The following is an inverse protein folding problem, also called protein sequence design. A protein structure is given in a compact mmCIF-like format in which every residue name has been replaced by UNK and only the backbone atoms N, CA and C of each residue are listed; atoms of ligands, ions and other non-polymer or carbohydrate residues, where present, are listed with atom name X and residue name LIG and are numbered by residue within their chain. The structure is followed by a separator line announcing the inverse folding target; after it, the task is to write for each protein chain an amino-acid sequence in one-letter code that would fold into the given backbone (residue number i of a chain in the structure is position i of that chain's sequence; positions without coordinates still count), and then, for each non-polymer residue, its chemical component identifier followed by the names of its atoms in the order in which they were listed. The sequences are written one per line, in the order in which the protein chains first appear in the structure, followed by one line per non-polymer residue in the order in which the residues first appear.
data_IF_450593262652
#
_entry.id   IF_450593262652
#
_cell.length_a   1.000
_cell.length_b   1.000
_cell.length_c   1.000
_cell.angle_alpha   90.00
_cell.angle_beta   90.00
_cell.angle_gamma   90.00
#
_symmetry.space_group_name_H-M   'P 1'
#
loop_
_entity.id
_entity.type
_entity.pdbx_description
1 polymer ?
#
# COMPACT_ATOMS: atom_id res chain seq x y z
N UNK A 1 -11.38 -13.93 26.70
CA UNK A 1 -10.86 -13.08 25.48
C UNK A 1 -9.70 -11.86 25.89
N UNK A 2 -9.13 -12.43 25.51
CA UNK A 2 -8.45 -10.92 25.29
C UNK A 2 -9.05 -9.77 24.31
N UNK A 3 -9.32 -8.68 25.08
CA UNK A 3 -10.10 -7.39 25.11
C UNK A 3 -9.64 -6.80 23.89
N UNK A 4 -8.19 -6.76 23.89
CA UNK A 4 -7.46 -5.74 22.76
C UNK A 4 -6.00 -6.94 22.94
N UNK A 5 -6.15 -7.19 21.31
CA UNK A 5 -4.92 -7.86 20.59
C UNK A 5 -3.61 -7.59 20.37
N UNK A 6 -2.74 -8.75 20.24
CA UNK A 6 -1.22 -8.05 20.06
C UNK A 6 -0.96 -8.31 18.85
N UNK A 7 -2.09 -8.62 17.97
CA UNK A 7 -1.91 -8.40 15.96
C UNK A 7 -2.82 -7.03 15.51
N UNK A 8 -2.19 -6.82 14.50
CA UNK A 8 -2.31 -5.59 13.69
C UNK A 8 -3.60 -5.09 13.01
N UNK A 9 -4.91 -6.22 13.23
CA UNK A 9 -6.28 -6.32 13.03
C UNK A 9 -7.05 -5.18 13.53
N UNK A 10 -8.05 -4.50 12.89
CA UNK A 10 -8.65 -3.29 13.01
C UNK A 10 -9.51 -3.69 14.45
N UNK A 11 -9.23 -5.17 14.72
CA UNK A 11 -10.79 -5.65 15.49
C UNK A 11 -9.69 -5.66 17.30
N UNK A 12 -8.58 -5.55 17.08
CA UNK A 12 -7.78 -5.74 17.85
C UNK A 12 -7.23 -4.22 19.10
N UNK A 13 -7.65 -2.70 17.54
CA UNK A 13 -7.87 -1.81 18.31
C UNK A 13 -8.90 -1.39 19.82
N UNK A 14 -9.05 -0.42 20.01
CA UNK A 14 -10.16 0.10 21.63
C UNK A 14 -11.45 0.51 21.23
N UNK A 15 -12.25 -1.07 21.12
CA UNK A 15 -13.80 -1.14 20.61
C UNK A 15 -14.42 -0.14 21.13
N UNK A 16 -14.49 0.77 21.48
CA UNK A 16 -15.09 2.18 22.14
C UNK A 16 -15.00 3.20 21.18
N UNK A 17 -14.06 3.14 20.31
CA UNK A 17 -13.69 3.90 18.98
C UNK A 17 -14.89 3.93 17.94
N UNK A 18 -14.90 4.59 17.22
CA UNK A 18 -15.66 4.17 16.05
C UNK A 18 -15.41 3.69 14.70
N UNK A 19 -15.86 2.85 13.96
CA UNK A 19 -15.30 1.89 12.81
C UNK A 19 -15.34 3.19 11.54
N UNK A 20 -16.37 4.44 11.93
CA UNK A 20 -16.32 5.36 11.11
C UNK A 20 -15.56 6.26 11.05
N UNK A 21 -14.56 5.75 9.94
CA UNK A 21 -13.47 7.12 9.24
C UNK A 21 -13.54 8.90 9.45
N UNK A 22 -14.95 9.03 9.26
CA UNK A 22 -15.33 10.03 9.22
C UNK A 22 -15.57 10.59 10.44
N UNK A 23 -15.55 10.21 11.95
CA UNK A 23 -15.81 10.59 13.10
C UNK A 23 -15.05 11.24 13.93
N UNK A 24 -15.26 12.25 13.40
CA UNK A 24 -14.49 13.50 14.07
C UNK A 24 -14.85 14.21 15.15
N UNK A 25 -14.36 14.09 16.45
CA UNK A 25 -14.90 14.33 18.31
C UNK A 25 -13.61 14.09 18.55
N UNK A 26 -14.14 14.76 20.22
CA UNK A 26 -12.61 14.40 21.03
C UNK A 26 -12.13 13.03 21.57
N UNK A 27 -12.89 12.14 21.01
CA UNK A 27 -12.36 10.67 20.69
C UNK A 27 -11.74 10.34 19.45
N UNK A 28 -11.82 10.66 18.49
CA UNK A 28 -11.19 10.03 17.27
C UNK A 28 -11.91 8.99 16.58
N UNK A 29 -11.19 8.90 15.61
CA UNK A 29 -12.23 6.92 14.74
C UNK A 29 -10.98 6.11 14.86
N UNK A 30 -11.33 5.07 15.13
CA UNK A 30 -10.39 3.72 15.13
C UNK A 30 -9.45 3.70 13.99
N UNK A 31 -9.16 4.56 13.27
CA UNK A 31 -8.25 5.02 12.31
C UNK A 31 -7.07 5.39 12.75
N UNK A 32 -7.62 6.59 13.95
CA UNK A 32 -6.83 7.36 14.83
C UNK A 32 -5.83 6.80 15.67
N UNK A 33 -6.27 5.82 16.25
CA UNK A 33 -5.73 4.86 17.28
C UNK A 33 -4.13 4.24 17.06
N UNK A 34 -3.50 4.64 17.48
CA UNK A 34 -1.81 3.80 17.30
C UNK A 34 -1.15 3.14 18.64
N UNK A 35 -0.54 2.19 17.99
CA UNK A 35 0.10 1.36 19.35
C UNK A 35 1.20 2.26 19.68
N UNK A 36 1.58 2.66 20.56
CA UNK A 36 2.63 3.85 21.33
C UNK A 36 3.29 2.27 22.57
N UNK A 37 3.93 2.72 23.36
CA UNK A 37 5.15 1.75 24.03
C UNK A 37 3.99 1.72 25.40
N UNK A 38 3.33 2.03 25.65
CA UNK A 38 2.22 2.55 26.89
C UNK A 38 0.99 1.85 26.50
N UNK A 39 0.56 1.32 25.44
CA UNK A 39 -0.73 0.97 25.54
C UNK A 39 -0.88 1.32 23.57
N UNK A 40 -2.87 1.53 23.66
CA UNK A 40 -3.13 1.93 22.75
C UNK A 40 -3.33 3.50 22.65
N UNK A 41 -2.62 4.42 21.99
CA UNK A 41 -2.47 5.96 21.92
C UNK A 41 -3.75 6.40 20.88
N UNK A 42 -4.08 7.75 20.95
CA UNK A 42 -4.43 8.81 19.95
C UNK A 42 -3.47 9.43 19.31
N UNK A 43 -3.57 9.48 18.04
CA UNK A 43 -2.77 10.28 17.02
C UNK A 43 -2.69 11.63 17.30
N UNK A 44 -1.53 12.83 17.62
CA UNK A 44 -1.15 14.07 17.83
C UNK A 44 -1.69 14.93 16.57
N UNK A 45 -1.63 16.06 16.92
CA UNK A 45 -2.12 16.89 15.60
C UNK A 45 -3.54 17.04 15.45
N UNK A 46 -5.02 16.24 15.76
CA UNK A 46 -6.07 16.85 15.39
C UNK A 46 -6.52 17.82 15.90
N UNK A 47 -6.71 19.08 15.12
CA UNK A 47 -7.92 20.02 15.70
C UNK A 47 -9.10 19.69 16.63
N UNK A 48 -9.39 18.44 16.24
CA UNK A 48 -11.00 18.10 16.92
C UNK A 48 -10.98 17.71 18.24
N UNK A 49 -9.47 17.08 18.47
CA UNK A 49 -9.19 16.42 19.84
C UNK A 49 -8.92 17.40 21.41
N UNK A 50 -8.34 18.37 20.68
CA UNK A 50 -8.01 19.84 21.45
C UNK A 50 -6.64 19.39 21.87
N UNK A 51 -5.54 19.20 20.37
CA UNK A 51 -4.55 18.60 20.34
C UNK A 51 -4.06 18.74 18.97
N UNK A 52 -3.78 20.26 18.34
CA UNK A 52 -3.56 20.53 17.49
C UNK A 52 -2.27 21.23 17.31
N UNK A 53 -1.60 20.18 18.43
CA UNK A 53 0.53 20.32 17.84
C UNK A 53 0.19 18.65 17.94
N UNK A 54 1.13 18.93 16.43
CA UNK A 54 1.54 17.42 15.68
C UNK A 54 2.69 16.57 16.76
N UNK A 55 3.51 18.11 17.69
CA UNK A 55 4.58 17.43 18.19
C UNK A 55 4.52 16.49 19.35
N UNK A 56 2.95 17.08 19.87
CA UNK A 56 2.76 16.58 21.27
C UNK A 56 2.81 14.72 21.36
N UNK A 57 2.98 14.61 22.79
CA UNK A 57 2.86 13.12 23.10
C UNK A 57 1.06 12.79 22.74
N UNK A 58 1.06 11.58 22.39
CA UNK A 58 0.31 10.97 22.34
C UNK A 58 -0.98 10.44 23.19
N UNK A 59 -2.21 10.94 23.55
CA UNK A 59 -2.85 10.28 24.26
C UNK A 59 -3.48 8.75 24.59
N UNK A 60 -2.72 8.51 25.99
CA UNK A 60 -2.48 6.68 26.29
C UNK A 60 -4.39 6.79 26.32
N UNK A 61 -4.63 5.86 24.91
CA UNK A 61 -6.32 5.44 25.39
C UNK A 61 -6.46 4.49 26.68
N UNK A 62 -5.76 3.65 26.36
CA UNK A 62 -5.81 1.97 26.93
C UNK A 62 -4.50 1.34 27.03
N UNK A 63 -4.21 1.55 28.58
CA UNK A 63 -2.36 0.62 28.75
C UNK A 63 -2.37 -0.18 28.44
N UNK A 64 -1.45 -0.85 27.86
CA UNK A 64 -1.12 -1.82 27.85
C UNK A 64 0.55 -2.00 27.28
N UNK A 65 0.83 -2.65 28.01
CA UNK A 65 2.65 -2.43 28.25
C UNK A 65 3.53 -3.16 27.31
N UNK A 66 4.37 -2.16 26.31
CA UNK A 66 4.98 -2.40 25.46
C UNK A 66 4.59 -3.23 24.37
N UNK A 67 3.43 -2.62 23.84
CA UNK A 67 2.14 -2.79 22.37
C UNK A 67 3.46 -2.55 21.48
N UNK A 68 3.75 -1.51 21.15
CA UNK A 68 4.91 -1.05 20.29
C UNK A 68 6.33 -2.02 20.04
N UNK A 69 6.63 -2.57 20.93
CA UNK A 69 7.72 -3.33 20.73
C UNK A 69 7.14 -4.78 20.42
N UNK A 70 6.16 -5.32 21.08
CA UNK A 70 5.35 -6.54 20.54
C UNK A 70 5.00 -6.77 18.76
N UNK A 71 4.49 -5.37 18.31
CA UNK A 71 4.19 -5.42 17.07
C UNK A 71 5.29 -5.23 15.92
N UNK A 72 6.45 -5.22 16.07
CA UNK A 72 7.62 -5.23 15.48
C UNK A 72 7.86 -3.88 14.68
N UNK A 73 7.51 -3.84 12.79
CA UNK A 73 7.93 -2.61 12.20
C UNK A 73 6.87 -2.46 12.16
N UNK A 74 6.52 -0.82 11.92
CA UNK A 74 5.13 -0.28 11.38
C UNK A 74 4.77 -0.84 10.01
N UNK A 75 3.25 -1.25 10.18
CA UNK A 75 2.42 -1.39 9.05
C UNK A 75 1.76 -0.80 8.05
N UNK A 76 1.17 -0.25 7.02
CA UNK A 76 0.60 0.63 6.26
C UNK A 76 -0.73 -0.68 6.56
N UNK A 77 -1.80 0.09 7.10
CA UNK A 77 -3.30 -0.52 7.33
C UNK A 77 -4.64 -0.28 6.23
N UNK A 78 -4.00 1.18 5.87
CA UNK A 78 -4.90 1.81 3.92
C UNK A 78 -4.08 2.93 3.72
N UNK A 79 -4.74 2.81 2.38
CA UNK A 79 -4.48 4.18 1.66
C UNK A 79 -5.54 5.08 1.27
N UNK A 80 -5.72 5.54 0.86
CA UNK A 80 -7.49 6.55 0.42
C UNK A 80 -6.49 8.10 -0.04
N UNK A 81 -7.53 8.34 -0.94
CA UNK A 81 -7.59 9.67 -1.72
C UNK A 81 -8.91 10.50 -1.73
N UNK A 82 -9.08 11.49 -1.89
CA UNK A 82 -10.40 12.28 -2.98
C UNK A 82 -10.88 11.70 -3.92
N UNK A 83 -11.95 10.94 -4.27
CA UNK A 83 -12.40 10.68 -5.35
C UNK A 83 -13.20 11.78 -5.82
N UNK A 84 -12.17 12.34 -7.30
CA UNK A 84 -12.49 13.78 -8.16
C UNK A 84 -11.97 13.23 -9.23
N UNK A 85 -12.68 14.19 -10.01
CA UNK A 85 -11.77 15.03 -11.33
C UNK A 85 -10.37 15.74 -11.14
N UNK A 86 -9.12 15.42 -11.28
CA UNK A 86 -8.04 16.35 -11.30
C UNK A 86 -8.10 16.83 -12.51
N UNK A 87 -8.07 18.44 -11.91
CA UNK A 87 -7.58 19.63 -13.40
C UNK A 87 -6.36 19.33 -13.92
N UNK A 88 -6.23 19.59 -14.79
CA UNK A 88 -5.33 19.99 -15.42
C UNK A 88 -4.64 20.95 -14.71
N UNK A 89 -2.79 20.61 -14.50
CA UNK A 89 -1.59 21.26 -13.46
C UNK A 89 -2.45 20.67 -12.02
N UNK A 90 -3.26 20.45 -11.94
CA UNK A 90 -3.78 20.39 -10.19
C UNK A 90 -3.11 19.60 -9.38
N UNK A 91 -3.48 19.37 -8.20
CA UNK A 91 -2.42 18.52 -7.08
C UNK A 91 -3.53 17.30 -6.70
N UNK A 92 -3.25 16.25 -6.76
CA UNK A 92 -3.43 15.07 -6.05
C UNK A 92 -2.92 14.39 -4.73
N UNK A 93 -3.76 14.31 -3.84
CA UNK A 93 -3.17 13.65 -1.99
C UNK A 93 -3.67 12.32 -2.06
N UNK A 94 -2.39 12.22 -1.83
CA UNK A 94 -2.39 10.43 -1.24
C UNK A 94 -2.27 10.31 -0.25
N UNK A 95 -2.98 9.41 0.86
CA UNK A 95 -2.99 9.44 2.23
C UNK A 95 -2.68 8.06 2.69
N UNK A 96 -1.29 7.69 3.34
CA UNK A 96 -1.24 6.27 3.98
C UNK A 96 -1.29 6.57 5.06
N UNK A 97 -2.10 5.62 6.09
CA UNK A 97 -2.24 5.14 7.23
C UNK A 97 -1.76 4.03 7.79
N UNK A 98 -0.90 4.67 9.21
CA UNK A 98 0.18 3.14 9.95
C UNK A 98 -0.45 2.74 10.92
N UNK A 99 -0.47 1.82 11.62
CA UNK A 99 -0.87 1.42 12.80
C UNK A 99 -0.46 1.81 14.04
N UNK A 100 0.83 3.14 13.65
CA UNK A 100 1.68 3.57 14.52
C UNK A 100 1.79 4.99 14.17
N UNK A 101 2.40 5.86 14.90
CA UNK A 101 2.87 6.76 14.28
C UNK A 101 4.36 6.96 13.50
N UNK A 102 4.63 7.75 12.57
CA UNK A 102 6.22 7.64 11.92
C UNK A 102 6.24 9.35 11.73
N UNK A 103 8.00 9.06 12.01
CA UNK A 103 8.74 10.30 11.84
C UNK A 103 9.17 10.38 10.22
N UNK A 104 9.02 11.12 10.10
CA UNK A 104 9.27 11.13 8.22
C UNK A 104 10.44 12.29 8.02
N UNK A 105 11.66 11.93 7.95
CA UNK A 105 12.74 12.64 7.12
C UNK A 105 12.70 12.42 6.15
N UNK A 106 12.12 13.58 4.92
CA UNK A 106 12.14 14.12 3.93
C UNK A 106 12.03 15.65 3.77
N UNK A 107 12.88 15.79 2.26
CA UNK A 107 12.90 17.18 2.03
C UNK A 107 11.37 17.77 1.40
N UNK A 108 10.91 18.80 2.04
CA UNK A 108 9.39 18.98 1.95
C UNK A 108 8.81 18.95 0.01
N UNK A 109 7.68 18.35 -0.06
CA UNK A 109 7.20 18.84 -1.25
C UNK A 109 7.40 19.68 -2.36
N UNK A 110 7.70 20.19 -3.55
CA UNK A 110 7.65 20.98 -4.55
C UNK A 110 6.38 20.59 -6.02
N UNK A 111 6.38 21.41 -6.66
CA UNK A 111 5.29 21.30 -7.74
C UNK A 111 6.02 20.92 -8.68
N UNK A 112 7.13 19.89 -8.78
CA UNK A 112 8.06 19.96 -9.86
C UNK A 112 8.30 18.10 -9.92
N UNK A 113 8.81 17.57 -10.79
CA UNK A 113 9.27 15.90 -10.53
C UNK A 113 10.17 15.60 -9.73
N UNK A 114 11.22 16.18 -9.17
CA UNK A 114 12.05 16.03 -8.72
C UNK A 114 12.06 15.73 -7.19
N UNK A 115 12.51 14.25 -7.06
CA UNK A 115 12.00 13.59 -6.07
C UNK A 115 13.54 13.65 -5.08
N UNK A 116 14.98 14.32 -5.64
CA UNK A 116 15.90 14.28 -4.37
C UNK A 116 15.97 14.82 -2.85
N UNK A 117 16.56 13.43 -2.09
CA UNK A 117 16.32 13.37 -1.17
C UNK A 117 14.66 13.45 -0.14
N UNK A 118 13.81 12.54 -1.22
CA UNK A 118 12.50 12.83 -0.88
C UNK A 118 11.79 11.20 -0.69
N UNK A 119 10.78 11.23 0.39
CA UNK A 119 9.76 9.94 0.45
C UNK A 119 8.97 10.56 -0.69
N UNK A 120 8.26 9.64 -1.57
CA UNK A 120 7.53 9.65 -2.61
C UNK A 120 6.63 8.60 -3.09
N UNK A 121 5.35 8.46 -3.43
CA UNK A 121 5.13 7.30 -4.16
C UNK A 121 4.45 7.96 -5.85
N UNK A 122 5.36 7.41 -6.35
CA UNK A 122 5.42 7.62 -8.16
C UNK A 122 3.91 7.05 -8.72
N UNK A 123 3.18 8.08 -9.65
CA UNK A 123 1.73 7.85 -10.10
C UNK A 123 2.21 7.79 -11.52
N UNK A 124 1.66 6.79 -12.32
CA UNK A 124 1.44 7.02 -14.05
C UNK A 124 -0.18 8.45 -14.29
N UNK A 125 0.27 8.94 -15.37
CA UNK A 125 -0.93 9.08 -15.64
C UNK A 125 -1.01 8.88 -17.29
N UNK A 126 -2.23 8.02 -17.35
CA UNK A 126 -2.41 7.09 -18.79
C UNK A 126 -3.39 7.40 -19.26
N UNK A 127 -3.44 7.56 -20.77
CA UNK A 127 -3.85 7.67 -22.00
C UNK A 127 -5.43 6.92 -22.06
N UNK A 128 -6.28 8.01 -21.92
CA UNK A 128 -7.93 7.30 -21.93
C UNK A 128 -8.24 6.15 -23.14
N UNK A 129 -6.97 6.02 -24.07
CA UNK A 129 -7.50 5.40 -25.83
C UNK A 129 -6.70 3.82 -25.51
N UNK A 130 -5.30 4.14 -24.76
CA UNK A 130 -4.14 2.81 -24.91
C UNK A 130 -4.09 2.17 -23.51
N UNK A 131 -3.97 2.97 -22.73
CA UNK A 131 -3.95 2.73 -21.34
C UNK A 131 -2.22 2.67 -21.20
N UNK A 132 -1.83 3.23 -21.96
CA UNK A 132 -0.18 3.81 -21.75
C UNK A 132 0.40 5.37 -21.48
N UNK A 133 1.85 5.43 -20.30
CA UNK A 133 1.42 6.41 -19.59
C UNK A 133 1.99 7.48 -20.68
N UNK A 134 1.45 8.59 -20.10
CA UNK A 134 1.79 9.68 -20.77
C UNK A 134 2.79 10.62 -20.24
N UNK A 135 2.47 10.07 -18.86
CA UNK A 135 3.47 11.23 -18.05
C UNK A 135 3.85 10.83 -16.49
N UNK A 136 4.40 11.24 -15.83
CA UNK A 136 4.52 10.46 -14.47
C UNK A 136 4.22 11.58 -13.41
N UNK A 137 3.37 10.95 -12.13
CA UNK A 137 3.18 12.63 -11.36
C UNK A 137 3.66 12.00 -10.02
N UNK A 138 5.03 12.35 -9.40
CA UNK A 138 5.68 12.55 -8.23
C UNK A 138 5.16 12.77 -7.26
N UNK A 139 4.18 11.92 -6.31
CA UNK A 139 3.61 12.69 -5.22
C UNK A 139 4.73 12.38 -4.13
N UNK A 140 5.06 13.85 -3.58
CA UNK A 140 5.86 13.76 -2.73
C UNK A 140 5.67 14.07 -1.31
N UNK A 141 6.31 13.39 -0.36
CA UNK A 141 5.87 14.08 1.29
C UNK A 141 5.64 15.31 1.34
N UNK A 142 4.21 16.04 1.83
CA UNK A 142 3.63 16.80 2.03
C UNK A 142 3.80 17.10 3.10
N UNK A 143 2.93 16.10 4.53
CA UNK A 143 2.24 16.58 5.72
C UNK A 143 2.38 15.14 6.42
N UNK A 144 2.72 14.95 7.40
CA UNK A 144 2.10 13.96 8.51
C UNK A 144 2.60 13.22 9.18
N UNK A 145 4.65 13.92 9.45
CA UNK A 145 5.66 14.02 10.63
C UNK A 145 5.11 14.06 11.76
N UNK A 146 5.55 12.19 12.65
CA UNK A 146 4.80 12.51 14.20
C UNK A 146 3.74 12.11 14.42
N UNK A 147 3.38 11.43 12.88
CA UNK A 147 1.61 10.72 13.13
C UNK A 147 1.27 9.16 12.24
N UNK A 148 0.46 8.89 12.02
CA UNK A 148 0.03 8.32 11.72
C UNK A 148 -0.88 7.67 10.26
N UNK A 149 -0.69 9.32 9.95
CA UNK A 149 -1.12 9.36 8.50
C UNK A 149 -0.50 10.41 7.56
N UNK A 150 0.42 9.80 6.77
CA UNK A 150 1.45 10.42 6.16
C UNK A 150 0.46 10.66 4.83
N UNK A 151 0.91 12.02 3.94
CA UNK A 151 -0.08 12.97 2.79
C UNK A 151 1.21 12.92 2.16
N UNK A 152 1.16 12.43 1.20
CA UNK A 152 1.83 12.64 -0.45
C UNK A 152 1.00 13.07 -1.21
N UNK A 153 1.54 14.16 -1.77
CA UNK A 153 1.29 15.33 -2.95
C UNK A 153 1.83 15.11 -3.95
N UNK A 154 0.93 14.83 -5.36
CA UNK A 154 1.45 15.04 -6.29
C UNK A 154 1.10 16.47 -7.05
N UNK A 155 1.56 16.84 -8.15
CA UNK A 155 1.43 18.05 -9.30
C UNK A 155 1.03 17.15 -10.44
N UNK A 156 -0.50 16.90 -11.41
CA UNK A 156 -0.68 16.47 -12.80
C UNK A 156 0.31 17.49 -13.87
N UNK A 157 0.64 17.12 -14.23
CA UNK A 157 1.57 17.34 -15.89
C UNK A 157 0.08 17.83 -16.85
N UNK A 158 0.83 18.81 -17.52
CA UNK A 158 -0.25 19.51 -18.57
C UNK A 158 -0.29 18.48 -19.63
N UNK A 159 -1.44 17.80 -20.11
CA UNK A 159 -1.70 17.29 -21.12
C UNK A 159 -2.61 17.49 -22.25
N UNK A 160 -3.10 17.58 -23.46
CA UNK A 160 -3.87 17.62 -24.36
C UNK A 160 -5.40 16.71 -24.24
N UNK A 161 -5.14 15.38 -24.08
CA UNK A 161 -6.03 14.83 -23.74
C UNK A 161 -6.40 14.48 -22.44
N UNK A 162 -7.68 13.77 -21.64
CA UNK A 162 -8.12 13.16 -20.51
C UNK A 162 -6.98 12.13 -20.46
N UNK A 163 -6.95 11.63 -18.96
CA UNK A 163 -6.34 10.22 -18.75
C UNK A 163 -7.08 9.98 -17.16
N UNK A 164 -6.40 8.75 -16.93
CA UNK A 164 -6.23 8.09 -15.30
C UNK A 164 -4.82 8.47 -14.52
N UNK A 165 -5.44 8.34 -13.44
CA UNK A 165 -3.80 8.03 -12.71
C UNK A 165 -3.82 6.28 -12.47
N UNK A 166 -2.78 5.85 -12.17
CA UNK A 166 -2.29 4.77 -12.04
C UNK A 166 -0.93 4.85 -10.77
N UNK A 167 -0.70 3.28 -10.45
CA UNK A 167 0.50 3.56 -9.85
C UNK A 167 1.84 3.15 -11.09
N UNK A 168 2.82 3.87 -10.47
CA UNK A 168 3.92 3.55 -11.59
C UNK A 168 4.48 2.15 -11.14
N UNK A 169 4.71 1.26 -12.19
CA UNK A 169 5.75 0.14 -12.21
C UNK A 169 4.79 -0.79 -13.11
N UNK A 170 4.01 -0.86 -14.22
CA UNK A 170 3.58 -1.66 -14.92
C UNK A 170 4.49 -1.76 -16.43
N UNK A 171 5.69 -0.56 -16.40
CA UNK A 171 6.61 -0.81 -17.78
C UNK A 171 7.55 -1.36 -16.80
N UNK A 172 8.35 -1.96 -18.91
CA UNK A 172 10.10 -2.35 -18.18
C UNK A 172 10.66 -1.29 -17.98
N UNK A 173 11.46 -1.31 -17.25
CA UNK A 173 12.70 -0.49 -16.41
C UNK A 173 12.17 0.88 -15.81
N UNK A 174 10.86 -0.03 -15.08
CA UNK A 174 10.57 0.72 -14.10
C UNK A 174 10.85 0.61 -12.44
N UNK A 175 11.05 1.59 -11.68
CA UNK A 175 11.63 0.61 -10.58
C UNK A 175 10.76 0.06 -9.14
N UNK A 176 9.87 -0.13 -10.00
CA UNK A 176 8.62 -0.53 -9.20
C UNK A 176 8.00 -1.74 -10.01
N UNK A 177 7.25 -2.65 -9.73
CA UNK A 177 6.55 -4.18 -9.39
C UNK A 177 5.32 -3.38 -9.60
N UNK A 178 3.99 -3.80 -10.69
CA UNK A 178 2.95 -3.50 -10.84
C UNK A 178 2.30 -3.77 -9.18
N UNK A 179 1.71 -3.41 -8.56
CA UNK A 179 0.72 -3.35 -7.21
C UNK A 179 1.67 -3.59 -5.73
N UNK A 180 2.71 -3.52 -6.47
CA UNK A 180 3.67 -4.14 -4.93
C UNK A 180 4.68 -3.11 -4.17
N UNK A 181 5.01 -1.78 -4.78
CA UNK A 181 5.84 -0.63 -4.09
C UNK A 181 5.17 0.61 -4.70
N UNK A 182 4.62 1.26 -3.17
CA UNK A 182 3.87 2.21 -3.29
C UNK A 182 4.68 3.39 -2.98
N UNK A 183 5.52 3.24 -1.60
CA UNK A 183 6.59 4.66 -1.12
C UNK A 183 8.11 3.77 -1.91
N UNK A 184 8.60 5.27 -2.16
CA UNK A 184 10.09 5.16 -2.25
C UNK A 184 10.95 6.12 -1.69
N UNK A 185 11.62 5.70 -1.43
CA UNK A 185 12.63 6.53 -0.23
C UNK A 185 14.44 6.82 -1.24
N UNK A 186 14.66 7.93 -1.65
CA UNK A 186 15.84 8.25 -2.66
C UNK A 186 16.78 9.33 -1.89
N UNK A 187 17.90 8.91 -1.38
CA UNK A 187 19.20 9.57 -1.00
C UNK A 187 18.57 9.06 0.28
N UNK A 188 19.21 10.55 1.30
CA UNK A 188 18.65 10.54 2.81
C UNK A 188 17.28 10.35 3.12
N UNK A 189 16.57 10.48 2.39
CA UNK A 189 15.12 10.13 2.69
C UNK A 189 14.18 8.63 3.70
N UNK A 190 14.25 8.91 4.76
CA UNK A 190 13.40 7.44 5.77
C UNK A 190 12.31 7.98 5.81
N UNK A 191 11.69 7.33 7.00
CA UNK A 191 10.87 6.79 7.93
C UNK A 191 10.98 5.74 9.30
N UNK A 192 10.66 6.31 10.25
CA UNK A 192 11.10 5.91 11.46
C UNK A 192 10.11 5.43 11.91
N UNK A 193 10.24 4.58 13.08
CA UNK A 193 9.18 4.04 14.14
C UNK A 193 8.86 5.14 15.16
N UNK A 194 7.89 4.94 15.69
CA UNK A 194 8.16 5.49 17.37
C UNK A 194 9.12 5.17 17.87
N UNK A 195 10.03 4.16 18.08
CA UNK A 195 10.93 3.57 18.59
C UNK A 195 12.65 4.13 17.99
N UNK A 196 12.06 4.94 17.28
CA UNK A 196 12.94 5.34 16.52
C UNK A 196 14.24 4.56 15.05
N UNK A 197 13.77 3.41 15.14
CA UNK A 197 14.06 2.42 14.04
C UNK A 197 13.55 2.60 12.82
N UNK A 198 14.38 2.25 11.81
CA UNK A 198 13.51 2.57 10.61
C UNK A 198 12.49 1.62 9.99
N UNK A 199 11.73 1.85 9.07
CA UNK A 199 10.91 0.80 8.72
C UNK A 199 11.59 -0.28 7.57
N UNK A 200 12.17 0.51 7.06
CA UNK A 200 13.07 -0.22 5.79
C UNK A 200 14.33 -1.15 6.30
N UNK A 201 14.72 -1.28 7.37
CA UNK A 201 15.58 -2.04 8.15
C UNK A 201 15.29 -3.82 8.36
N UNK A 202 16.24 -4.27 8.42
CA UNK A 202 16.08 -6.03 8.27
C UNK A 202 15.50 -6.64 9.34
N UNK A 203 14.34 -6.58 9.61
CA UNK A 203 13.38 -7.25 10.76
C UNK A 203 14.63 -8.48 10.93
N UNK A 204 14.56 -8.88 12.34
CA UNK A 204 14.88 -10.44 12.91
C UNK A 204 13.60 -11.15 13.17
N UNK A 205 13.69 -13.15 12.61
CA UNK A 205 12.73 -13.81 13.71
C UNK A 205 13.03 -13.45 15.10
N UNK A 206 11.70 -13.60 15.33
CA UNK A 206 11.34 -14.04 16.90
C UNK A 206 12.23 -15.27 17.15
N UNK A 207 13.19 -14.44 18.09
CA UNK A 207 13.92 -15.82 19.03
C UNK A 207 15.33 -15.88 18.33
N UNK A 208 16.00 -15.48 17.50
CA UNK A 208 17.07 -14.91 16.81
C UNK A 208 18.18 -14.00 17.81
N UNK A 209 17.43 -13.28 18.93
CA UNK A 209 17.95 -12.95 20.26
C UNK A 209 17.32 -13.21 21.21
N UNK A 210 18.00 -13.11 22.17
CA UNK A 210 16.98 -13.02 23.79
C UNK A 210 15.77 -12.30 23.75
N UNK A 211 15.92 -10.81 22.92
CA UNK A 211 14.61 -9.91 22.96
C UNK A 211 13.59 -10.22 21.18
N UNK A 212 12.41 -10.50 21.75
CA UNK A 212 11.42 -10.45 20.46
C UNK A 212 11.44 -9.50 19.59
N UNK A 213 11.72 -9.33 18.27
CA UNK A 213 11.26 -8.93 17.26
C UNK A 213 12.71 -7.61 17.18
N UNK A 214 13.64 -7.75 16.96
CA UNK A 214 15.22 -7.25 17.28
C UNK A 214 15.19 -6.57 15.48
N UNK A 215 16.03 -5.67 15.50
CA UNK A 215 16.64 -5.11 14.14
C UNK A 215 18.12 -5.84 13.52
N UNK A 216 18.67 -6.49 12.70
CA UNK A 216 19.30 -6.20 11.92
C UNK A 216 20.14 -5.22 12.26
N UNK A 217 21.24 -5.01 13.15
CA UNK A 217 21.87 -3.72 13.47
C UNK A 217 23.28 -3.49 12.68
N UNK A 218 24.12 -2.47 12.47
CA UNK A 218 25.21 -2.55 11.87
C UNK A 218 26.05 -2.00 13.03
N UNK A 219 27.18 -3.28 12.94
CA UNK A 219 27.93 -3.56 13.75
C UNK A 219 29.16 -2.60 12.99
N UNK A 220 29.46 -1.56 13.11
CA UNK A 220 30.23 -0.45 12.43
C UNK A 220 31.35 -0.20 13.69
N UNK A 221 32.42 0.30 13.22
CA UNK A 221 33.25 0.46 14.44
C UNK A 221 33.09 2.62 14.37
N UNK A 222 33.37 3.17 15.43
CA UNK A 222 33.32 3.94 16.41
C UNK A 222 33.49 5.76 15.05
N UNK A 223 34.26 5.43 13.80
CA UNK A 223 34.22 6.10 13.21
C UNK A 223 33.57 6.21 12.20
N UNK A 224 32.05 5.57 11.93
CA UNK A 224 31.30 5.87 10.88
C UNK A 224 30.09 6.57 12.07
N UNK A 225 29.30 7.32 10.98
CA UNK A 225 27.98 8.25 12.36
C UNK A 225 26.87 7.11 12.22
N UNK A 226 26.50 6.09 12.00
CA UNK A 226 25.75 4.95 11.70
C UNK A 226 25.94 3.99 12.95
N UNK A 227 27.14 3.68 13.19
CA UNK A 227 27.04 2.38 14.40
C UNK A 227 26.07 2.59 15.79
N UNK A 228 25.15 1.20 15.51
CA UNK A 228 24.16 1.34 16.28
C UNK A 228 22.62 1.52 15.33
N UNK A 229 22.36 1.94 14.03
CA UNK A 229 21.32 2.18 13.41
C UNK A 229 21.10 1.29 12.44
N UNK A 230 19.58 0.70 12.09
CA UNK A 230 19.40 -0.36 11.34
C UNK A 230 20.39 -0.34 9.99
N UNK A 231 20.30 -1.49 9.40
CA UNK A 231 20.92 -1.58 8.08
C UNK A 231 19.87 -1.42 7.21
N UNK A 232 19.57 -0.50 6.82
CA UNK A 232 18.66 0.30 5.54
C UNK A 232 19.18 -0.08 4.29
N UNK A 233 17.91 -1.16 3.76
CA UNK A 233 18.34 -1.79 2.28
C UNK A 233 18.08 -1.17 1.40
N UNK A 234 18.68 -0.58 0.64
CA UNK A 234 18.50 -0.31 -0.70
C UNK A 234 18.15 -1.09 -1.64
N UNK A 235 18.90 -1.88 -1.20
CA UNK A 235 18.70 -3.29 -2.27
C UNK A 235 19.35 -4.67 -1.33
N UNK A 236 18.38 -5.83 -1.95
CA UNK A 236 18.86 -6.86 -1.03
C UNK A 236 19.37 -7.62 -2.42
N UNK A 237 20.72 -8.02 -2.87
CA UNK A 237 20.80 -9.79 -3.70
C UNK A 237 20.43 -10.43 -3.30
N UNK A 238 19.59 -11.19 -3.59
CA UNK A 238 19.31 -12.46 -3.56
C UNK A 238 19.86 -13.73 -4.62
N UNK A 239 20.85 -14.12 -3.88
CA UNK A 239 21.78 -14.82 -4.62
C UNK A 239 20.77 -16.48 -4.32
N UNK A 240 20.12 -16.69 -5.31
CA UNK A 240 19.42 -18.38 -4.95
C UNK A 240 20.46 -19.41 -5.74
N UNK A 241 20.90 -19.60 -4.36
CA UNK A 241 21.94 -20.88 -4.90
C UNK A 241 21.37 -22.32 -5.60
N UNK A 242 20.78 -22.36 -6.40
CA UNK A 242 20.49 -23.45 -6.68
C UNK A 242 19.57 -23.60 -8.48
N UNK A 243 20.40 -24.22 -9.34
CA UNK A 243 19.91 -24.49 -10.98
C UNK A 243 18.36 -25.50 -10.46
N UNK A 244 17.51 -25.60 -10.00
CA UNK A 244 16.40 -26.26 -9.84
C UNK A 244 14.97 -25.43 -9.93
N UNK A 245 14.03 -25.62 -10.66
CA UNK A 245 12.70 -25.03 -10.92
C UNK A 245 11.90 -24.93 -9.90
N UNK A 246 12.50 -25.10 -8.44
CA UNK A 246 12.01 -24.55 -7.10
C UNK A 246 12.57 -23.25 -6.92
N UNK A 247 13.52 -22.69 -7.41
CA UNK A 247 14.17 -21.50 -7.02
C UNK A 247 13.24 -20.12 -7.51
N UNK A 248 11.71 -20.66 -7.92
CA UNK A 248 10.85 -19.24 -8.15
C UNK A 248 10.14 -18.95 -7.09
N UNK A 249 10.52 -17.59 -7.23
CA UNK A 249 9.75 -16.96 -5.66
C UNK A 249 8.56 -16.15 -6.02
N UNK A 250 8.11 -15.91 -7.97
CA UNK A 250 6.71 -15.30 -8.21
C UNK A 250 5.85 -16.38 -7.39
N UNK A 251 4.79 -15.37 -6.95
CA UNK A 251 3.40 -16.56 -6.88
C UNK A 251 2.38 -16.09 -7.82
N UNK A 252 3.07 -16.87 -8.87
CA UNK A 252 2.61 -16.74 -10.35
C UNK A 252 2.38 -18.26 -10.33
N UNK A 253 1.03 -18.71 -10.56
CA UNK A 253 1.14 -20.11 -11.49
C UNK A 253 1.40 -20.49 -12.66
N UNK A 254 2.63 -21.10 -12.49
CA UNK A 254 2.95 -21.70 -13.97
C UNK A 254 2.15 -22.49 -14.56
N UNK A 255 1.29 -21.67 -15.95
CA UNK A 255 0.43 -22.32 -16.81
C UNK A 255 1.78 -22.22 -17.92
N UNK A 256 2.52 -23.68 -17.67
CA UNK A 256 3.51 -24.28 -18.38
C UNK A 256 3.26 -25.40 -19.42
N UNK A 257 1.39 -25.61 -19.51
CA UNK A 257 1.27 -26.89 -20.22
C UNK A 257 -0.06 -26.39 -20.95
N UNK A 258 -1.05 -25.67 -20.25
CA UNK A 258 -2.29 -25.66 -21.13
C UNK A 258 -3.16 -24.58 -21.64
N UNK A 259 -3.53 -24.54 -22.24
CA UNK A 259 -4.04 -23.28 -23.31
C UNK A 259 -4.88 -22.25 -22.82
N UNK A 260 -5.97 -22.82 -21.47
CA UNK A 260 -6.57 -21.69 -20.65
C UNK A 260 -6.94 -22.39 -19.40
N UNK A 261 -7.19 -21.40 -18.87
CA UNK A 261 -7.47 -21.76 -17.42
C UNK A 261 -8.52 -20.90 -16.65
N UNK A 262 -9.94 -21.72 -16.63
CA UNK A 262 -10.90 -21.47 -16.09
C UNK A 262 -10.98 -21.81 -14.40
N UNK A 263 -12.15 -21.38 -13.80
CA UNK A 263 -12.70 -21.44 -12.76
C UNK A 263 -13.52 -22.33 -12.43
N UNK A 264 -12.85 -23.91 -12.07
CA UNK A 264 -13.67 -25.22 -11.95
C UNK A 264 -13.73 -25.93 -13.42
N UNK A 265 -12.44 -25.80 -14.07
CA UNK A 265 -12.22 -27.19 -14.57
C UNK A 265 -12.56 -28.46 -14.13
N UNK A 266 -13.31 -29.39 -14.35
CA UNK A 266 -12.98 -30.58 -13.91
C UNK A 266 -11.77 -31.71 -14.18
N UNK A 267 -10.95 -31.70 -14.10
CA UNK A 267 -9.56 -32.85 -13.84
C UNK A 267 -9.33 -33.72 -15.65
N UNK A 268 -8.77 -33.43 -16.18
CA UNK A 268 -8.30 -34.89 -17.36
C UNK A 268 -9.03 -35.84 -16.36
N UNK A 269 -9.96 -36.76 -16.97
CA UNK A 269 -10.60 -38.25 -16.84
C UNK A 269 -11.68 -38.11 -15.76
N UNK A 270 -12.72 -37.04 -16.19
CA UNK A 270 -14.31 -37.34 -15.75
C UNK A 270 -14.82 -37.85 -17.02
N UNK A 271 -15.33 -39.01 -16.30
CA UNK A 271 -15.60 -40.30 -17.18
C UNK A 271 -16.83 -39.82 -18.62
N UNK A 272 -16.28 -38.81 -19.35
CA UNK A 272 -16.61 -38.82 -21.22
C UNK A 272 -16.37 -37.69 -21.82
N UNK A 273 -15.23 -37.25 -21.61
CA UNK A 273 -14.37 -37.35 -22.28
C UNK A 273 -14.45 -36.05 -23.95
N UNK A 274 -15.45 -35.21 -24.21
CA UNK A 274 -15.61 -34.46 -25.13
C UNK A 274 -14.62 -33.12 -25.17
N UNK A 275 -13.73 -32.76 -24.57
CA UNK A 275 -12.64 -31.36 -24.20
C UNK A 275 -12.64 -31.16 -22.94
N UNK A 276 -12.39 -29.77 -22.47
CA UNK A 276 -12.18 -28.65 -21.20
C UNK A 276 -13.38 -28.68 -20.83
N UNK A 277 -13.75 -28.84 -19.70
CA UNK A 277 -15.15 -29.24 -19.23
C UNK A 277 -14.89 -28.11 -18.20
N UNK A 278 -15.69 -26.83 -18.45
CA UNK A 278 -15.72 -25.90 -17.08
C UNK A 278 -17.01 -25.79 -16.59
N UNK A 279 -17.44 -25.47 -15.23
CA UNK A 279 -18.26 -24.90 -14.79
C UNK A 279 -19.21 -23.91 -15.54
N UNK A 280 -20.51 -24.23 -15.78
CA UNK A 280 -20.94 -23.04 -16.97
C UNK A 280 -22.84 -23.00 -16.32
N UNK A 281 -23.15 -21.43 -16.65
CA UNK A 281 -24.31 -21.65 -16.31
C UNK A 281 -25.73 -21.94 -17.37
N UNK A 282 -26.50 -22.38 -16.54
CA UNK A 282 -28.02 -23.12 -17.65
C UNK A 282 -28.62 -22.05 -17.99
N UNK A 283 -28.50 -20.70 -17.79
CA UNK A 283 -29.30 -19.35 -18.50
C UNK A 283 -29.65 -19.11 -16.98
N UNK A 284 -29.63 -18.00 -16.51
CA UNK A 284 -30.28 -17.04 -15.33
C UNK A 284 -31.37 -15.76 -15.79
N UNK A 285 -31.03 -15.63 -17.26
CA UNK A 285 -32.53 -14.77 -17.92
C UNK A 285 -33.15 -15.77 -18.59
N UNK A 286 -34.82 -15.34 -18.32
CA UNK A 286 -35.66 -15.95 -19.05
C UNK A 286 -35.28 -16.00 -20.64
N UNK A 287 -34.57 -15.53 -21.72
CA UNK A 287 -33.80 -16.10 -22.78
C UNK A 287 -33.16 -17.04 -22.83
N UNK A 288 -32.61 -17.60 -21.67
CA UNK A 288 -31.11 -18.44 -22.08
C UNK A 288 -29.95 -17.75 -23.02
N UNK A 289 -29.71 -16.48 -23.04
CA UNK A 289 -28.56 -15.83 -23.83
C UNK A 289 -27.54 -15.93 -23.05
N UNK A 290 -27.27 -16.20 -21.67
CA UNK A 290 -26.17 -16.60 -20.82
C UNK A 290 -25.91 -18.00 -20.27
N UNK A 291 -26.30 -18.41 -21.55
CA UNK A 291 -26.45 -20.40 -21.19
C UNK A 291 -24.97 -20.41 -21.84
N UNK A 292 -24.21 -21.57 -21.11
CA UNK A 292 -23.09 -21.88 -21.29
C UNK A 292 -21.81 -20.97 -21.10
N UNK A 293 -22.16 -19.07 -20.38
CA UNK A 293 -21.32 -18.64 -20.27
C UNK A 293 -20.82 -19.08 -18.99
N UNK A 294 -19.55 -19.00 -18.34
CA UNK A 294 -18.65 -18.88 -17.17
C UNK A 294 -19.55 -17.96 -16.00
N UNK A 295 -19.19 -18.77 -14.92
CA UNK A 295 -19.81 -17.76 -13.43
C UNK A 295 -18.83 -16.64 -13.47
N UNK A 296 -19.42 -15.20 -13.63
CA UNK A 296 -18.47 -14.23 -13.19
C UNK A 296 -19.18 -13.97 -11.55
N UNK A 297 -17.39 -13.95 -10.93
CA UNK A 297 -17.42 -13.91 -9.18
C UNK A 297 -17.97 -12.57 -9.13
N UNK A 298 -17.06 -11.38 -9.71
CA UNK A 298 -18.04 -10.01 -9.59
C UNK A 298 -17.63 -9.17 -10.83
N UNK A 299 -18.83 -8.46 -10.94
CA UNK A 299 -18.49 -7.02 -12.50
C UNK A 299 -17.34 -6.02 -11.74
N UNK A 300 -17.17 -5.83 -10.35
CA UNK A 300 -16.60 -4.35 -9.35
C UNK A 300 -16.76 -4.77 -8.40
N UNK A 301 -15.75 -4.91 -7.73
CA UNK A 301 -15.52 -4.56 -5.92
C UNK A 301 -15.48 -3.44 -5.89
N UNK A 302 -16.19 -2.28 -5.01
CA UNK A 302 -16.79 -1.12 -4.87
C UNK A 302 -15.30 -1.24 -3.53
N UNK A 303 -14.83 -1.97 -3.33
CA UNK A 303 -13.68 -1.84 -1.61
C UNK A 303 -12.03 -2.11 -1.86
N UNK A 304 -11.90 -1.61 -3.08
CA UNK A 304 -10.64 -1.96 -3.57
C UNK A 304 -9.90 -0.48 -4.40
N UNK A 305 -8.54 -0.09 -4.01
CA UNK A 305 -8.23 1.00 -4.10
C UNK A 305 -7.95 1.30 -5.64
N UNK A 306 -7.75 -0.22 -6.10
CA UNK A 306 -7.19 0.14 -7.73
C UNK A 306 -8.15 -0.70 -8.35
N UNK A 307 -8.79 -0.58 -10.06
CA UNK A 307 -9.81 -1.56 -10.59
C UNK A 307 -9.09 -1.34 -12.20
N UNK A 308 -9.00 -2.65 -12.72
CA UNK A 308 -8.96 -2.83 -14.37
C UNK A 308 -9.55 -1.98 -15.10
N UNK A 309 -9.13 -0.91 -15.96
CA UNK A 309 -9.58 -0.54 -16.86
C UNK A 309 -8.74 -0.40 -18.41
N UNK A 310 -9.90 -0.96 -19.14
CA UNK A 310 -9.67 -0.78 -20.45
C UNK A 310 -9.90 0.23 -21.47
N UNK A 311 -8.83 0.46 -21.73
CA UNK A 311 -8.59 1.55 -22.97
C UNK A 311 -9.79 1.74 -23.84
N UNK A 312 -10.24 2.53 -24.63
CA UNK A 312 -11.04 2.58 -25.90
C UNK A 312 -10.93 2.04 -26.88
N UNK A 313 -9.29 1.78 -27.14
CA UNK A 313 -8.59 1.28 -28.64
C UNK A 313 -8.38 0.03 -28.14
N UNK A 314 -7.73 0.21 -26.88
CA UNK A 314 -6.61 -1.12 -26.68
C UNK A 314 -5.80 -0.78 -25.25
N UNK A 315 -5.35 -1.92 -24.99
CA UNK A 315 -4.63 -1.76 -23.68
C UNK A 315 -5.75 -1.99 -22.40
N UNK A 316 -4.90 -2.24 -21.15
CA UNK A 316 -5.89 -2.52 -20.29
C UNK A 316 -4.98 -2.09 -18.90
N UNK A 317 -5.02 -1.23 -17.79
CA UNK A 317 -4.37 -0.74 -16.39
C UNK A 317 -5.02 -0.42 -15.41
N UNK A 318 -4.15 -1.06 -14.41
CA UNK A 318 -5.06 -1.07 -12.99
C UNK A 318 -4.54 0.57 -12.85
N UNK A 319 -6.03 1.18 -12.74
CA UNK A 319 -6.36 2.84 -12.22
C UNK A 319 -6.76 3.02 -11.08
N UNK A 320 -6.57 4.37 -10.20
CA UNK A 320 -7.17 4.69 -9.02
C UNK A 320 -8.32 4.64 -9.45
N UNK A 321 -9.71 4.18 -8.26
CA UNK A 321 -10.95 4.04 -8.26
C UNK A 321 -11.57 5.76 -7.86
N UNK A 322 -12.39 5.94 -8.91
CA UNK A 322 -12.82 7.03 -8.35
C UNK A 322 -12.31 8.15 -8.80
N UNK A 323 -11.07 7.92 -9.76
CA UNK A 323 -10.44 9.23 -10.12
C UNK A 323 -9.96 9.64 -11.21
N UNK A 324 -9.96 10.60 -12.28
CA UNK A 324 -10.69 10.90 -13.24
C UNK A 324 -8.92 12.19 -13.84
N UNK A 325 -8.20 13.06 -15.07
CA UNK A 325 -7.76 13.47 -14.99
C UNK A 325 -8.08 14.12 -16.24
N UNK A 326 -8.33 15.57 -15.87
CA UNK A 326 -9.07 16.26 -16.65
C UNK A 326 -7.64 16.68 -17.90
N UNK A 327 -8.02 17.26 -19.48
CA UNK A 327 -7.83 17.63 -20.64
C UNK A 327 -7.22 19.05 -20.15
N UNK A 328 -6.18 19.89 -20.70
CA UNK A 328 -5.95 21.01 -21.05
C UNK A 328 -7.10 21.79 -21.90
#
# INVERSE_FOLDING_TARGET
MPLWGKDTDAESRPKFLPVDSNARGSGGSRQDAIAVAGGWGLSPGHANSGNDNADAQPELLVCISNLAEVFGSATPISIGWTEAEVADTGTFDITVIFDEAIDVTSAAWSANQTVTNKAYILLSRLGVTDMVEDSTVACMYYSGDGTNAITFRGTVQTNAAAGFLAFNGAGVGDSAGEGRHAIFFNGTANMDQENGDSICALMLESGARDVPGDLLVLNASAADTNEGEGILMEAVDFTIAGATGTADITDLTMTGGDASVYVGLLEQGASDDQGEDKLILNGTDGSSTNANDGFVAEDYTSDIAVYTQAGTSSGTASVLNGVTVAAS
#
